data_IF_054001770616
#
_entry.id   IF_054001770616
#
_cell.length_a   1.000
_cell.length_b   1.000
_cell.length_c   1.000
_cell.angle_alpha   90.00
_cell.angle_beta   90.00
_cell.angle_gamma   90.00
#
_symmetry.space_group_name_H-M   'P 1'
#
loop_
_entity.id
_entity.type
_entity.pdbx_description
1 polymer ?
#
# COMPACT_ATOMS: atom_id res chain seq x y z
N UNK A 1 -19.52 14.86 25.95
CA UNK A 1 -17.74 14.12 24.77
C UNK A 1 -18.21 13.71 24.22
N UNK A 2 -17.45 13.99 22.62
CA UNK A 2 -18.51 13.58 21.72
C UNK A 2 -17.40 12.17 21.36
N UNK A 3 -18.38 11.27 20.92
CA UNK A 3 -17.68 9.82 20.47
C UNK A 3 -16.86 10.07 19.25
N UNK A 4 -15.74 10.08 19.19
CA UNK A 4 -14.88 10.05 18.02
C UNK A 4 -15.57 7.89 17.16
N UNK A 5 -16.87 8.60 16.58
CA UNK A 5 -16.83 7.34 15.78
C UNK A 5 -15.78 6.89 14.86
N UNK A 6 -14.56 6.53 15.41
CA UNK A 6 -13.61 5.74 14.32
C UNK A 6 -14.19 4.87 12.71
N UNK A 7 -14.24 5.90 11.93
CA UNK A 7 -14.63 5.02 10.43
C UNK A 7 -13.97 3.86 10.38
N UNK A 8 -12.98 3.46 11.48
CA UNK A 8 -11.77 2.47 10.94
C UNK A 8 -12.32 1.17 11.75
N UNK A 9 -12.79 0.38 10.94
CA UNK A 9 -12.98 -1.00 11.41
C UNK A 9 -11.63 -1.95 10.76
N UNK A 10 -11.15 -2.03 11.99
CA UNK A 10 -9.50 -2.72 11.64
C UNK A 10 -9.92 -4.15 12.49
N UNK A 11 -9.89 -5.36 12.38
CA UNK A 11 -10.53 -6.14 13.14
C UNK A 11 -9.14 -6.87 14.33
N UNK A 12 -7.63 -6.46 13.41
CA UNK A 12 -6.65 -6.40 14.55
C UNK A 12 -5.85 -5.26 14.42
N UNK A 13 -4.99 -4.59 15.10
CA UNK A 13 -4.68 -3.76 15.08
C UNK A 13 -2.47 -3.88 14.78
N UNK A 14 -2.86 -5.05 15.07
CA UNK A 14 -1.20 -5.89 14.69
C UNK A 14 -1.29 -5.87 12.67
N UNK A 15 -2.46 -6.10 11.98
CA UNK A 15 -2.78 -6.02 10.76
C UNK A 15 -2.20 -4.33 10.30
N UNK A 16 -1.99 -3.70 10.99
CA UNK A 16 -1.91 -2.16 10.39
C UNK A 16 0.25 -2.41 10.35
N UNK A 17 0.22 -1.68 9.50
CA UNK A 17 1.82 -1.29 8.77
C UNK A 17 1.97 -0.07 9.49
N UNK A 18 2.95 -0.23 10.02
CA UNK A 18 4.00 0.21 11.05
C UNK A 18 4.32 1.83 10.83
N UNK A 19 4.26 2.76 11.44
CA UNK A 19 4.73 3.58 11.01
C UNK A 19 3.79 4.20 9.91
N UNK A 20 2.83 3.56 9.04
CA UNK A 20 2.19 3.78 8.24
C UNK A 20 3.35 3.43 6.79
N UNK A 21 4.40 2.95 6.80
CA UNK A 21 5.54 2.51 6.00
C UNK A 21 5.09 1.42 5.43
N UNK A 22 4.71 1.40 4.11
CA UNK A 22 4.14 0.17 3.23
C UNK A 22 5.24 -0.16 2.11
N UNK A 23 5.92 -1.38 2.66
CA UNK A 23 6.99 -2.03 1.78
C UNK A 23 6.55 -2.27 0.46
N UNK A 24 6.46 -1.74 -0.91
CA UNK A 24 6.34 -2.76 -2.08
C UNK A 24 7.43 -3.38 -2.83
N UNK A 25 6.88 -4.21 -3.91
CA UNK A 25 7.55 -4.41 -4.90
C UNK A 25 6.61 -4.80 -6.19
N UNK A 26 6.89 -4.52 -7.45
CA UNK A 26 6.22 -4.94 -8.56
C UNK A 26 6.61 -6.48 -9.15
N UNK A 27 5.47 -7.20 -9.63
CA UNK A 27 6.10 -8.22 -10.08
C UNK A 27 6.84 -8.00 -11.52
N UNK A 28 7.98 -9.31 -11.64
CA UNK A 28 8.50 -9.00 -13.39
C UNK A 28 7.34 -8.73 -14.48
N UNK A 29 6.25 -9.34 -14.83
CA UNK A 29 5.47 -9.44 -15.21
C UNK A 29 4.53 -7.87 -15.79
N UNK A 30 4.34 -6.95 -14.25
CA UNK A 30 3.79 -5.89 -14.79
C UNK A 30 4.25 -4.97 -15.42
N UNK A 31 3.36 -4.61 -16.61
CA UNK A 31 3.68 -3.45 -17.71
C UNK A 31 4.46 -2.61 -17.18
N UNK A 32 5.13 -1.61 -17.70
CA UNK A 32 5.63 -0.56 -17.63
C UNK A 32 4.22 0.31 -17.30
N UNK A 33 3.22 0.48 -18.43
CA UNK A 33 2.25 1.75 -18.03
C UNK A 33 1.44 1.22 -16.75
N UNK A 34 1.56 0.11 -16.34
CA UNK A 34 0.79 -0.25 -15.37
C UNK A 34 1.28 -0.20 -13.89
N UNK A 35 2.31 -0.30 -13.61
CA UNK A 35 3.33 0.61 -13.09
C UNK A 35 3.43 1.54 -12.78
N UNK A 36 3.37 2.88 -13.87
CA UNK A 36 3.20 4.23 -13.75
C UNK A 36 1.43 4.41 -13.31
N UNK A 37 0.83 3.61 -13.40
CA UNK A 37 -0.61 4.06 -12.96
C UNK A 37 -0.93 4.26 -11.33
N UNK A 38 -0.35 2.81 -11.09
CA UNK A 38 0.00 2.27 -9.55
C UNK A 38 0.88 2.97 -8.91
N UNK A 39 1.80 3.84 -9.02
CA UNK A 39 3.07 4.86 -8.48
C UNK A 39 2.09 5.77 -8.76
N UNK A 40 1.46 6.65 -10.01
CA UNK A 40 0.84 7.95 -9.59
C UNK A 40 -0.50 7.61 -8.12
N UNK A 41 -0.82 6.29 -8.04
CA UNK A 41 -1.83 6.35 -6.63
C UNK A 41 -1.30 6.06 -5.84
N UNK A 42 -0.22 5.71 -5.57
CA UNK A 42 0.67 5.93 -4.25
C UNK A 42 1.08 7.00 -4.45
N UNK A 43 1.44 7.96 -4.79
CA UNK A 43 1.77 9.23 -5.10
C UNK A 43 0.22 10.43 -4.24
N UNK A 44 -0.72 9.92 -5.09
CA UNK A 44 -1.46 10.39 -4.15
C UNK A 44 -1.93 10.32 -3.08
N UNK A 45 -2.36 9.16 -2.93
CA UNK A 45 -2.25 8.52 -1.16
C UNK A 45 -1.54 9.06 -0.56
N UNK A 46 -0.15 9.10 -0.57
CA UNK A 46 0.76 9.99 -0.01
C UNK A 46 0.36 11.26 0.31
N UNK A 47 0.07 11.85 -0.27
CA UNK A 47 0.30 13.45 -0.16
C UNK A 47 -1.11 13.68 0.66
N UNK A 48 -2.18 13.06 0.73
CA UNK A 48 -2.74 13.25 1.62
C UNK A 48 -2.97 12.48 3.00
N UNK A 49 -1.93 11.63 3.43
CA UNK A 49 -1.79 10.68 4.30
C UNK A 49 -0.51 10.80 4.75
N UNK A 50 -0.38 10.35 5.85
CA UNK A 50 0.61 9.79 6.71
C UNK A 50 1.68 8.44 5.93
N UNK A 51 0.82 7.65 4.58
CA UNK A 51 1.40 6.68 4.73
C UNK A 51 2.25 6.85 3.33
N UNK A 52 3.38 6.10 3.75
CA UNK A 52 4.63 5.94 2.72
C UNK A 52 4.99 4.59 1.83
N UNK A 53 4.55 4.74 0.42
CA UNK A 53 5.03 3.82 -0.38
C UNK A 53 6.80 3.65 -0.33
N UNK A 54 7.54 2.35 0.02
CA UNK A 54 8.98 2.45 -0.22
C UNK A 54 9.15 0.83 -0.72
N UNK A 55 10.03 0.96 -1.84
CA UNK A 55 10.80 0.01 -2.50
C UNK A 55 10.97 -1.04 -1.32
N UNK A 56 10.66 -2.03 -1.49
CA UNK A 56 10.94 -3.82 -0.65
C UNK A 56 12.69 -3.73 -0.59
N UNK A 57 13.24 -4.01 0.37
CA UNK A 57 14.49 -4.05 0.38
C UNK A 57 14.53 -6.15 1.05
N UNK A 58 14.24 -6.10 2.26
CA UNK A 58 14.47 -7.11 2.99
C UNK A 58 13.68 -7.82 3.88
N UNK A 59 11.86 -6.69 4.02
CA UNK A 59 11.04 -6.40 4.78
C UNK A 59 10.09 -8.07 4.40
N UNK A 60 9.76 -8.66 5.52
CA UNK A 60 9.24 -9.76 5.93
C UNK A 60 7.32 -9.78 5.22
N UNK A 61 6.86 -8.59 6.19
CA UNK A 61 5.75 -8.13 5.60
C UNK A 61 5.52 -7.02 4.18
N UNK A 62 5.10 -7.05 2.98
CA UNK A 62 4.80 -6.80 1.92
C UNK A 62 4.10 -6.63 1.27
N UNK A 63 3.90 -5.53 -0.21
CA UNK A 63 2.71 -5.63 -1.09
C UNK A 63 3.41 -5.93 -2.37
N UNK A 64 3.07 -7.37 -2.55
CA UNK A 64 3.37 -7.70 -4.38
C UNK A 64 2.40 -7.28 -5.08
N UNK A 65 2.63 -6.25 -5.97
CA UNK A 65 1.76 -5.77 -7.05
C UNK A 65 2.10 -6.98 -8.43
N UNK A 66 1.00 -7.35 -8.73
CA UNK A 66 0.98 -8.28 -9.51
C UNK A 66 0.09 -8.14 -10.59
N UNK A 67 0.54 -8.42 -11.78
CA UNK A 67 -0.34 -8.79 -13.18
C UNK A 67 -0.71 -9.92 -13.09
N UNK A 68 -2.10 -10.18 -12.96
CA UNK A 68 -2.80 -11.49 -13.09
C UNK A 68 -3.28 -11.88 -14.63
N UNK A 69 -3.10 -10.90 -15.60
CA UNK A 69 -3.40 -10.99 -16.35
C UNK A 69 -5.16 -11.53 -17.19
N UNK A 70 -5.22 -11.20 -18.50
CA UNK A 70 -7.06 -11.96 -18.50
C UNK A 70 -7.16 -13.27 -18.26
N UNK A 71 -8.37 -13.28 -17.37
CA UNK A 71 -9.02 -14.95 -16.82
C UNK A 71 -9.43 -15.94 -18.03
#
# INVERSE_FOLDING_TARGET
MGELNSDVYIRDPHMLWQNGIIPYEFNNKVINNLRQYVEIAMKEISKVSSIRFVKRTDQLHFIEIVDKGDY
#
